data_IF_565914366146
#
_entry.id   IF_565914366146
#
_cell.length_a   1.000
_cell.length_b   1.000
_cell.length_c   1.000
_cell.angle_alpha   90.00
_cell.angle_beta   90.00
_cell.angle_gamma   90.00
#
_symmetry.space_group_name_H-M   'P 1'
#
loop_
_entity.id
_entity.type
_entity.pdbx_description
1 polymer ?
#
# COMPACT_ATOMS: atom_id res chain seq x y z
N UNK A 1 22.69 1.10 33.01
CA UNK A 1 22.18 0.65 32.17
C UNK A 1 22.41 1.66 30.83
N UNK A 2 23.39 1.91 30.18
CA UNK A 2 23.65 2.71 29.08
C UNK A 2 22.03 2.65 28.04
N UNK A 3 21.41 3.67 28.25
CA UNK A 3 20.32 3.49 26.68
C UNK A 3 20.86 3.13 25.33
N UNK A 4 20.41 1.80 25.31
CA UNK A 4 20.69 1.43 23.71
C UNK A 4 20.29 2.48 23.25
N UNK A 5 21.54 2.94 22.42
CA UNK A 5 20.61 4.61 21.65
C UNK A 5 20.00 4.07 20.42
N UNK A 6 19.01 3.25 20.10
CA UNK A 6 18.09 2.60 18.93
C UNK A 6 18.27 3.45 17.98
N UNK A 7 18.36 3.79 16.88
CA UNK A 7 18.36 4.78 15.70
C UNK A 7 16.89 4.94 15.51
N UNK A 8 16.33 5.90 14.92
CA UNK A 8 15.48 6.17 14.97
C UNK A 8 14.52 5.80 13.46
N UNK A 9 13.35 5.21 13.36
CA UNK A 9 13.16 5.00 12.04
C UNK A 9 12.48 5.98 11.62
N UNK A 10 12.33 6.64 10.49
CA UNK A 10 11.44 7.47 9.37
C UNK A 10 10.30 7.02 8.59
N UNK A 11 9.63 7.66 8.94
CA UNK A 11 8.28 6.80 7.99
C UNK A 11 7.43 7.53 7.02
N UNK A 12 7.81 7.96 6.21
CA UNK A 12 6.67 8.46 4.53
C UNK A 12 5.40 8.16 4.88
N UNK A 13 4.12 8.89 4.44
CA UNK A 13 3.57 8.61 3.88
C UNK A 13 2.51 8.23 5.26
N UNK A 14 3.01 8.57 6.60
CA UNK A 14 2.33 8.83 7.70
C UNK A 14 0.54 8.50 7.65
N UNK A 15 0.57 9.74 6.66
CA UNK A 15 -1.15 10.07 6.93
C UNK A 15 -2.15 9.19 5.75
N UNK A 16 -1.02 8.55 5.07
CA UNK A 16 -1.90 7.32 4.64
C UNK A 16 -1.95 5.87 5.60
N UNK A 17 -2.88 5.19 4.66
CA UNK A 17 -3.44 3.83 5.56
C UNK A 17 -2.03 3.18 6.13
N UNK A 18 -1.47 2.48 4.74
CA UNK A 18 -0.04 1.84 4.79
C UNK A 18 0.66 2.36 6.30
N UNK A 19 1.24 3.50 5.77
CA UNK A 19 2.26 4.51 6.64
C UNK A 19 1.42 4.86 8.24
N UNK A 20 0.19 4.68 8.47
CA UNK A 20 -0.12 4.20 9.67
C UNK A 20 0.12 3.54 10.41
N UNK A 21 -0.49 2.30 9.65
CA UNK A 21 -0.20 1.08 10.04
C UNK A 21 1.65 0.43 11.15
N UNK A 22 2.35 1.08 10.09
CA UNK A 22 3.45 1.09 10.39
C UNK A 22 4.23 1.66 11.65
N UNK A 23 3.66 2.84 11.45
CA UNK A 23 3.65 4.23 12.55
C UNK A 23 3.36 3.07 14.02
N UNK A 24 2.02 2.66 13.97
CA UNK A 24 2.03 1.82 15.16
C UNK A 24 2.46 0.45 15.70
N UNK A 25 2.59 -0.47 14.55
CA UNK A 25 3.92 -1.31 14.86
C UNK A 25 5.42 -1.21 15.34
N UNK A 26 5.85 0.29 14.68
CA UNK A 26 7.23 0.10 15.32
C UNK A 26 7.10 1.04 16.92
N UNK A 27 6.09 1.55 17.08
CA UNK A 27 5.96 1.93 18.35
C UNK A 27 5.45 0.95 19.33
N UNK A 28 4.68 -0.06 18.86
CA UNK A 28 4.80 -1.15 19.76
C UNK A 28 5.63 -2.24 20.09
N UNK A 29 6.54 -2.18 18.73
CA UNK A 29 7.73 -2.89 18.93
C UNK A 29 8.52 -1.84 20.13
N UNK A 30 8.68 -0.74 20.14
CA UNK A 30 9.46 -0.10 20.69
C UNK A 30 10.30 0.96 20.40
N UNK A 31 10.12 1.00 19.13
CA UNK A 31 11.02 1.39 18.25
C UNK A 31 11.20 3.32 18.35
N UNK A 32 11.49 4.00 18.43
CA UNK A 32 11.73 5.30 17.88
C UNK A 32 11.44 5.28 16.65
N UNK A 33 10.39 6.40 16.36
CA UNK A 33 9.71 6.42 15.26
C UNK A 33 9.51 8.36 14.89
N UNK A 34 10.00 8.53 13.59
CA UNK A 34 10.06 9.66 12.85
C UNK A 34 8.73 9.60 12.26
N UNK A 35 7.61 10.62 11.87
CA UNK A 35 6.62 10.70 11.19
C UNK A 35 6.60 11.96 10.51
N UNK A 36 7.30 11.90 9.08
CA UNK A 36 7.33 12.99 7.91
C UNK A 36 5.88 13.44 7.56
N UNK A 37 5.46 14.62 7.47
CA UNK A 37 4.36 15.12 7.45
C UNK A 37 4.23 16.35 6.30
N UNK A 38 3.78 16.72 5.17
CA UNK A 38 3.59 17.96 4.48
C UNK A 38 3.30 18.80 5.29
N UNK A 39 2.18 18.77 5.84
CA UNK A 39 1.40 20.08 6.59
C UNK A 39 1.49 19.24 8.31
N UNK A 40 2.23 20.48 9.05
CA UNK A 40 2.10 20.13 10.37
C UNK A 40 0.70 20.15 11.20
N UNK A 41 -0.84 20.14 10.15
CA UNK A 41 -2.54 20.41 10.64
C UNK A 41 -2.14 18.49 10.82
N UNK A 42 -1.63 17.72 9.95
CA UNK A 42 -1.61 16.45 9.81
C UNK A 42 -0.67 15.64 11.30
N UNK A 43 -0.40 16.53 11.99
CA UNK A 43 0.19 15.48 13.11
C UNK A 43 -0.87 15.31 14.21
N UNK A 44 -1.80 16.20 14.23
CA UNK A 44 -3.27 16.06 15.15
C UNK A 44 -3.48 14.57 15.17
N UNK A 45 -3.16 14.09 14.01
CA UNK A 45 -4.33 12.40 13.50
C UNK A 45 -2.80 11.04 13.78
N UNK A 46 -1.85 11.41 14.10
CA UNK A 46 -0.50 10.64 14.76
C UNK A 46 -0.80 9.96 16.27
N UNK A 47 -0.02 9.11 16.70
CA UNK A 47 -0.04 8.79 17.53
C UNK A 47 1.16 9.50 18.47
N UNK A 48 1.02 10.31 19.66
CA UNK A 48 1.62 11.09 20.39
C UNK A 48 2.88 10.78 20.66
N UNK A 49 3.22 9.21 20.63
CA UNK A 49 4.83 8.61 20.35
C UNK A 49 5.56 8.65 19.48
N UNK A 50 4.84 9.20 18.45
CA UNK A 50 5.57 9.85 17.48
C UNK A 50 6.48 11.01 17.08
N UNK A 51 7.47 11.12 16.93
CA UNK A 51 7.73 12.37 16.41
C UNK A 51 7.65 13.43 15.11
N UNK A 52 7.27 14.24 15.61
CA UNK A 52 6.42 14.79 13.96
C UNK A 52 7.79 15.59 13.24
N UNK A 53 7.59 15.58 12.01
CA UNK A 53 8.61 16.52 10.82
C UNK A 53 7.93 16.93 10.20
N UNK A 54 7.99 17.86 9.89
CA UNK A 54 7.47 18.83 8.95
C UNK A 54 8.51 18.48 7.23
N UNK A 55 8.38 18.03 6.64
CA UNK A 55 9.00 18.03 5.06
C UNK A 55 8.04 17.68 3.32
N UNK A 56 8.90 17.65 2.84
CA UNK A 56 8.61 17.14 1.56
C UNK A 56 9.23 16.92 0.81
N UNK A 57 8.61 15.52 -0.54
CA UNK A 57 9.67 15.04 -1.18
C UNK A 57 10.39 15.79 -2.73
N UNK A 58 9.41 17.03 -2.58
CA UNK A 58 9.82 17.96 -3.63
C UNK A 58 10.76 18.61 -3.12
N UNK A 59 10.95 18.95 -1.87
CA UNK A 59 12.14 19.92 -1.22
C UNK A 59 13.00 19.34 -0.46
N UNK A 60 14.36 18.40 -1.21
CA UNK A 60 14.65 17.54 -0.46
C UNK A 60 15.77 17.47 0.34
N UNK A 61 15.92 19.04 0.76
CA UNK A 61 16.80 19.69 1.99
C UNK A 61 15.70 19.68 3.31
N UNK A 62 14.55 19.80 3.08
CA UNK A 62 13.19 19.78 4.52
C UNK A 62 13.38 18.67 4.98
N UNK A 63 14.02 17.72 4.27
CA UNK A 63 14.40 16.25 5.11
C UNK A 63 15.48 15.81 6.18
N UNK A 64 16.39 16.57 6.01
CA UNK A 64 17.25 16.83 6.67
C UNK A 64 17.01 17.05 8.62
N UNK A 65 16.34 17.89 9.11
CA UNK A 65 15.99 17.56 9.96
C UNK A 65 15.64 15.49 10.88
N UNK A 66 14.75 14.96 10.01
CA UNK A 66 14.31 14.01 10.32
C UNK A 66 14.81 12.60 10.00
N UNK A 67 16.63 12.94 9.09
CA UNK A 67 17.19 12.15 8.98
C UNK A 67 18.37 12.37 10.07
N UNK A 68 18.35 13.28 10.99
CA UNK A 68 19.43 13.15 11.63
C UNK A 68 19.34 11.96 13.04
N UNK A 69 20.46 11.26 12.70
CA UNK A 69 20.59 10.45 13.94
C UNK A 69 19.59 8.87 13.18
N UNK A 70 18.96 9.37 12.13
CA UNK A 70 17.78 8.07 11.58
C UNK A 70 18.45 6.11 11.14
N UNK A 71 18.43 5.80 11.76
CA UNK A 71 19.22 4.44 11.14
C UNK A 71 18.17 3.54 9.73
N UNK A 72 16.82 3.59 9.18
CA UNK A 72 16.06 3.27 8.24
C UNK A 72 15.25 4.08 8.28
N UNK A 73 14.66 3.84 6.81
CA UNK A 73 13.59 4.68 6.64
C UNK A 73 12.54 3.63 5.87
N UNK A 74 11.29 4.01 5.68
CA UNK A 74 9.94 3.18 5.27
C UNK A 74 9.67 5.20 4.38
N UNK A 75 9.79 4.53 2.76
CA UNK A 75 10.02 5.26 1.73
C UNK A 75 8.51 5.14 0.55
N UNK A 76 7.63 6.00 0.56
CA UNK A 76 6.66 5.78 -0.32
C UNK A 76 6.36 7.03 -0.92
N UNK A 77 6.62 6.73 -2.70
CA UNK A 77 6.83 7.91 -3.44
C UNK A 77 5.87 8.01 -3.70
N UNK A 78 5.49 10.19 -3.48
CA UNK A 78 4.33 10.81 -3.84
C UNK A 78 4.22 11.95 -4.39
N UNK A 79 5.79 12.06 -4.98
CA UNK A 79 5.90 13.12 -5.46
C UNK A 79 6.42 13.13 -7.05
N UNK A 80 6.45 14.12 -7.79
CA UNK A 80 7.13 13.86 -8.93
C UNK A 80 8.54 13.30 -9.27
N UNK A 81 8.91 13.13 -10.33
CA UNK A 81 10.52 11.90 -10.07
C UNK A 81 11.57 13.24 -10.23
N UNK A 82 11.24 14.51 -10.38
CA UNK A 82 12.19 15.30 -10.26
C UNK A 82 13.20 15.56 -9.17
N UNK A 83 12.60 15.35 -8.14
CA UNK A 83 13.50 15.26 -6.90
C UNK A 83 13.78 14.18 -6.58
N UNK A 84 13.64 12.96 -7.44
CA UNK A 84 13.89 11.13 -6.81
C UNK A 84 15.32 11.39 -6.25
N UNK A 85 16.46 12.16 -7.44
CA UNK A 85 17.66 11.62 -7.12
C UNK A 85 18.56 12.15 -6.08
N UNK A 86 17.74 13.44 -5.63
CA UNK A 86 18.49 14.56 -4.90
C UNK A 86 18.01 13.71 -3.30
N UNK A 87 16.63 13.30 -3.13
CA UNK A 87 16.25 12.66 -1.77
C UNK A 87 16.79 11.34 -1.60
N UNK A 88 16.79 10.16 -2.73
CA UNK A 88 17.54 9.01 -2.51
C UNK A 88 18.66 9.07 -2.06
N UNK A 89 19.82 10.38 -2.89
CA UNK A 89 21.13 10.81 -2.31
C UNK A 89 21.21 11.04 -0.88
N UNK A 90 20.17 11.74 -0.51
CA UNK A 90 20.27 12.23 1.06
C UNK A 90 20.26 11.31 1.78
N UNK A 91 18.95 10.27 1.25
CA UNK A 91 18.69 9.31 2.31
C UNK A 91 20.20 8.17 2.17
N UNK A 92 20.61 7.66 1.34
CA UNK A 92 21.68 6.95 1.03
C UNK A 92 22.67 7.61 2.24
N UNK A 93 23.22 9.09 2.01
CA UNK A 93 24.54 9.51 3.04
C UNK A 93 24.04 9.18 4.23
N UNK A 94 22.83 9.00 4.97
CA UNK A 94 22.08 9.37 5.91
C UNK A 94 21.55 7.77 6.85
N UNK A 95 20.94 7.17 6.08
CA UNK A 95 20.59 5.73 6.53
C UNK A 95 21.09 4.75 5.92
N UNK A 96 21.14 3.50 6.90
CA UNK A 96 21.74 1.99 6.47
C UNK A 96 20.63 1.85 5.65
N UNK A 97 19.28 1.64 5.75
CA UNK A 97 18.12 0.60 5.38
C UNK A 97 17.30 1.95 4.48
N UNK A 98 16.53 0.99 3.47
CA UNK A 98 15.80 1.92 3.39
C UNK A 98 14.42 0.38 2.64
N UNK A 99 13.35 0.27 3.36
CA UNK A 99 12.70 -0.36 2.59
C UNK A 99 11.31 0.65 1.62
N UNK A 100 11.16 0.10 0.52
CA UNK A 100 10.71 1.30 -0.50
C UNK A 100 8.86 0.47 -0.65
N UNK A 101 8.09 1.01 -0.94
CA UNK A 101 6.83 0.38 -1.54
C UNK A 101 6.52 1.04 -2.57
N UNK A 102 6.47 -0.11 -3.02
CA UNK A 102 6.55 -0.04 -4.61
C UNK A 102 5.49 -0.83 -5.65
N UNK A 103 5.49 -1.35 -6.95
CA UNK A 103 4.49 -2.01 -7.48
C UNK A 103 5.07 -3.28 -7.63
N UNK A 104 3.97 -4.10 -8.18
CA UNK A 104 4.36 -5.39 -9.11
C UNK A 104 4.84 -5.37 -10.48
N UNK A 105 5.40 -4.40 -10.60
CA UNK A 105 5.15 -3.74 -12.59
C UNK A 105 6.48 -5.08 -13.02
N UNK A 106 7.15 -5.86 -12.41
CA UNK A 106 7.78 -6.97 -12.98
C UNK A 106 7.52 -8.09 -12.91
N UNK A 107 6.48 -8.08 -12.54
CA UNK A 107 5.47 -9.63 -11.95
C UNK A 107 4.97 -9.80 -13.77
N UNK A 108 5.47 -10.95 -13.66
CA UNK A 108 5.28 -11.63 -15.36
C UNK A 108 4.12 -12.09 -15.38
N UNK A 109 2.66 -11.52 -14.95
CA UNK A 109 1.41 -11.45 -15.22
C UNK A 109 0.25 -10.72 -15.51
N UNK A 110 -0.25 -11.17 -16.91
CA UNK A 110 -1.03 -9.87 -18.00
C UNK A 110 -1.25 -8.88 -17.05
N UNK A 111 -2.38 -9.02 -16.00
CA UNK A 111 -2.28 -8.15 -14.80
C UNK A 111 -1.52 -7.38 -14.86
N UNK A 112 -0.22 -7.02 -14.35
CA UNK A 112 0.77 -6.17 -13.73
C UNK A 112 1.37 -5.78 -15.15
N UNK A 113 1.10 -5.97 -16.46
CA UNK A 113 1.76 -6.28 -17.45
C UNK A 113 1.31 -4.37 -18.34
N UNK A 114 0.25 -4.18 -17.34
CA UNK A 114 -0.94 -3.03 -18.42
C UNK A 114 0.07 -1.62 -18.71
N UNK A 115 -0.13 -0.98 -19.49
CA UNK A 115 0.63 0.61 -19.47
C UNK A 115 0.07 1.32 -18.24
N UNK A 116 1.44 1.40 -17.35
CA UNK A 116 0.79 2.10 -16.20
C UNK A 116 1.76 3.24 -15.88
N UNK A 117 1.85 4.57 -15.88
CA UNK A 117 3.03 5.25 -15.26
C UNK A 117 3.57 6.08 -14.18
N UNK A 118 2.57 4.67 -13.15
CA UNK A 118 3.44 4.64 -11.67
C UNK A 118 4.24 3.14 -11.92
N UNK A 119 4.29 2.39 -12.61
CA UNK A 119 5.09 1.73 -12.93
C UNK A 119 6.32 2.03 -13.32
N UNK A 120 7.20 2.75 -14.28
CA UNK A 120 8.15 3.67 -14.81
C UNK A 120 8.61 4.32 -13.65
N UNK A 121 8.20 5.28 -12.86
CA UNK A 121 8.44 5.97 -11.87
C UNK A 121 8.52 5.06 -10.50
N UNK A 122 7.85 4.46 -10.10
CA UNK A 122 8.40 3.09 -9.25
C UNK A 122 9.93 2.50 -10.37
N UNK A 123 10.12 1.73 -10.96
CA UNK A 123 10.84 1.84 -11.75
C UNK A 123 12.81 2.76 -11.59
N UNK A 124 12.07 3.68 -12.02
CA UNK A 124 12.75 4.53 -11.92
C UNK A 124 13.68 5.03 -10.33
N UNK A 125 12.64 5.15 -9.55
CA UNK A 125 13.14 5.02 -7.59
C UNK A 125 14.06 3.86 -7.16
N UNK A 126 13.42 2.81 -7.80
CA UNK A 126 14.30 1.27 -7.36
C UNK A 126 15.76 1.51 -8.00
N UNK A 127 15.84 1.78 -9.29
CA UNK A 127 17.37 2.50 -9.73
C UNK A 127 18.21 3.38 -9.19
N UNK A 128 17.78 4.47 -8.51
CA UNK A 128 18.19 5.46 -8.15
C UNK A 128 18.79 4.69 -6.55
N UNK A 129 18.06 4.10 -5.95
CA UNK A 129 18.22 3.55 -4.61
C UNK A 129 19.58 2.21 -4.21
N UNK A 130 19.18 1.78 -5.76
CA UNK A 130 19.95 0.30 -5.80
C UNK A 130 21.55 1.19 -6.09
N UNK A 131 21.42 1.94 -7.16
CA UNK A 131 23.03 2.93 -7.55
C UNK A 131 23.56 3.97 -6.02
N UNK A 132 22.98 4.03 -5.66
CA UNK A 132 23.39 4.71 -3.98
C UNK A 132 23.50 3.70 -3.15
N UNK A 133 23.13 2.39 -3.00
CA UNK A 133 23.75 1.38 -2.33
C UNK A 133 23.58 1.76 -1.14
N UNK A 134 22.35 1.76 -0.32
CA UNK A 134 21.51 1.46 1.09
C UNK A 134 21.45 -0.27 1.12
N UNK A 135 20.99 -0.49 1.97
CA UNK A 135 20.39 -1.86 2.30
C UNK A 135 18.90 -2.03 2.00
N UNK A 136 18.54 -2.05 0.90
CA UNK A 136 17.08 -1.76 0.27
C UNK A 136 16.28 -3.52 -0.05
N UNK A 137 14.82 -3.28 0.79
CA UNK A 137 13.84 -3.77 0.70
C UNK A 137 12.70 -3.30 -0.01
N UNK A 138 12.55 -4.01 -1.24
CA UNK A 138 11.47 -3.54 -2.44
C UNK A 138 10.44 -4.44 -1.83
N UNK A 139 9.19 -3.61 -1.36
CA UNK A 139 7.82 -4.07 -1.28
C UNK A 139 6.70 -3.85 -2.49
N UNK A 140 6.60 -5.29 -2.72
CA UNK A 140 5.62 -4.96 -3.99
C UNK A 140 4.17 -5.14 -3.97
N UNK A 141 3.39 -4.63 -3.40
CA UNK A 141 2.41 -4.90 -3.13
C UNK A 141 1.17 -5.32 -4.23
N UNK A 142 0.23 -6.15 -4.83
CA UNK A 142 -0.77 -6.60 -5.68
C UNK A 142 -1.47 -5.54 -5.27
N UNK A 143 -3.09 -5.84 -5.67
CA UNK A 143 -4.54 -5.20 -5.64
C UNK A 143 -4.61 -5.50 -3.94
N UNK A 144 -4.96 -3.89 -3.25
CA UNK A 144 -4.46 -3.51 -2.12
C UNK A 144 -6.42 -4.38 -0.87
N UNK A 145 -6.47 -5.04 -0.06
CA UNK A 145 -7.63 -5.62 -0.04
C UNK A 145 -8.37 -4.28 0.60
N UNK A 146 -8.43 -3.18 0.96
CA UNK A 146 -8.75 -1.70 1.38
C UNK A 146 -9.45 -0.84 -0.08
N UNK A 147 -9.00 -1.09 -0.92
CA UNK A 147 -9.61 -1.21 -2.15
C UNK A 147 -11.11 -1.24 -2.27
N UNK A 148 -11.61 -2.15 -1.82
CA UNK A 148 -12.94 -2.02 -1.62
C UNK A 148 -13.73 -1.35 -0.89
N UNK A 149 -12.70 -0.92 -0.18
CA UNK A 149 -13.72 0.47 1.33
C UNK A 149 -13.80 1.89 0.01
N UNK A 150 -12.98 2.11 -1.07
CA UNK A 150 -12.86 2.95 -2.19
C UNK A 150 -14.49 2.52 -2.90
N UNK A 151 -14.22 1.48 -3.42
CA UNK A 151 -14.95 0.89 -4.73
C UNK A 151 -16.06 0.93 -4.20
N UNK A 152 -16.78 0.02 -3.51
CA UNK A 152 -17.86 -0.65 -2.99
C UNK A 152 -18.29 -0.47 -2.08
N UNK A 153 -18.08 0.28 -0.83
CA UNK A 153 -18.53 1.07 -0.06
C UNK A 153 -19.63 1.90 0.46
N UNK A 154 -19.21 2.47 -0.74
CA UNK A 154 -20.33 3.84 -0.63
C UNK A 154 -22.09 2.96 -1.86
N UNK A 155 -21.71 2.36 -2.44
CA UNK A 155 -23.25 1.78 -2.58
C UNK A 155 -23.88 0.52 -2.14
N UNK A 156 -23.11 -0.12 -0.84
CA UNK A 156 -22.82 -1.13 -0.44
C UNK A 156 -23.85 -0.42 0.94
N UNK A 157 -22.94 0.68 1.60
CA UNK A 157 -24.00 1.78 2.60
C UNK A 157 -25.47 2.21 1.89
N UNK A 158 -25.50 2.43 1.04
CA UNK A 158 -26.83 3.11 0.21
C UNK A 158 -27.75 1.93 -0.34
N UNK A 159 -27.60 0.55 0.40
CA UNK A 159 -28.50 -0.54 0.39
C UNK A 159 -28.75 -1.10 -1.72
N UNK A 160 -27.58 -0.47 -2.49
CA UNK A 160 -27.80 -0.51 -3.59
C UNK A 160 -26.64 -1.83 -4.08
N UNK A 161 -26.79 -2.29 -5.24
CA UNK A 161 -25.94 -3.37 -5.66
C UNK A 161 -24.65 -2.61 -5.84
N UNK A 162 -23.68 -3.51 -6.24
CA UNK A 162 -22.13 -2.87 -6.66
C UNK A 162 -22.11 -3.30 -7.97
N UNK A 163 -22.37 -1.70 -8.73
CA UNK A 163 -22.19 -2.14 -10.18
C UNK A 163 -20.66 -1.65 -10.70
N UNK A 164 -20.11 -3.08 -11.35
CA UNK A 164 -18.56 -3.08 -11.38
C UNK A 164 -18.60 -3.80 -12.90
N UNK A 165 -17.55 -3.68 -13.51
CA UNK A 165 -16.68 -4.13 -14.78
C UNK A 165 -16.07 -5.61 -14.33
N UNK A 166 -15.92 -6.40 -15.30
CA UNK A 166 -15.45 -7.66 -15.30
C UNK A 166 -15.45 -8.52 -14.10
N UNK A 167 -16.48 -8.76 -13.32
CA UNK A 167 -17.23 -9.76 -12.47
C UNK A 167 -15.80 -10.72 -12.28
N UNK A 168 -15.93 -11.45 -13.24
CA UNK A 168 -14.93 -12.51 -13.22
C UNK A 168 -13.57 -12.46 -13.43
N UNK A 169 -13.27 -11.04 -14.00
CA UNK A 169 -11.73 -11.11 -13.43
C UNK A 169 -11.19 -11.16 -12.21
N UNK A 170 -9.97 -12.04 -12.00
CA UNK A 170 -9.55 -12.73 -10.69
C UNK A 170 -8.24 -12.09 -10.27
N UNK A 171 -8.18 -11.80 -8.53
CA UNK A 171 -7.23 -10.79 -8.00
C UNK A 171 -6.78 -11.58 -6.82
N UNK A 172 -5.81 -11.22 -6.34
CA UNK A 172 -5.22 -11.80 -5.23
C UNK A 172 -5.22 -10.42 -3.99
N UNK A 173 -6.54 -9.85 -3.48
CA UNK A 173 -6.13 -8.87 -2.47
C UNK A 173 -5.21 -9.33 -1.59
N UNK A 174 -4.25 -8.23 -0.76
CA UNK A 174 -3.58 -8.63 0.23
C UNK A 174 -3.80 -7.39 1.36
N UNK A 175 -4.17 -7.91 2.02
CA UNK A 175 -4.52 -7.13 3.53
C UNK A 175 -3.31 -5.81 3.61
N UNK A 176 -3.59 -4.82 4.15
CA UNK A 176 -2.98 -3.52 4.09
C UNK A 176 -2.18 -3.55 5.58
N UNK A 177 -2.59 -4.64 6.47
CA UNK A 177 -1.88 -4.98 7.67
C UNK A 177 -0.43 -5.59 7.03
N UNK A 178 -0.90 -6.97 6.31
CA UNK A 178 0.29 -7.57 6.16
C UNK A 178 1.66 -7.00 4.81
N UNK A 179 0.72 -5.99 4.87
CA UNK A 179 2.04 -4.93 4.13
C UNK A 179 2.82 -4.21 5.30
N UNK A 180 2.02 -3.76 5.61
CA UNK A 180 2.45 -3.19 6.69
C UNK A 180 3.60 -3.98 8.04
N UNK A 181 3.30 -5.07 8.47
CA UNK A 181 3.44 -5.80 9.31
C UNK A 181 5.22 -6.54 8.48
N UNK A 182 4.98 -6.61 7.44
CA UNK A 182 6.19 -6.93 6.63
C UNK A 182 7.23 -5.83 6.27
N UNK A 183 6.44 -4.41 5.92
CA UNK A 183 7.73 -3.33 6.09
C UNK A 183 8.07 -2.74 7.45
N UNK A 184 7.14 -2.65 8.72
CA UNK A 184 7.73 -2.92 9.83
C UNK A 184 8.68 -3.72 10.25
N UNK A 185 8.61 -5.03 9.94
CA UNK A 185 9.57 -5.89 10.42
C UNK A 185 10.79 -5.86 9.26
N UNK A 186 10.96 -5.26 7.92
CA UNK A 186 11.90 -5.20 7.35
C UNK A 186 12.87 -3.79 8.03
N UNK A 187 12.53 -2.89 8.19
CA UNK A 187 12.91 -1.85 8.90
C UNK A 187 13.89 -2.01 9.84
N UNK A 188 14.00 -3.07 11.11
CA UNK A 188 14.89 -3.21 12.16
C UNK A 188 15.08 -4.61 12.03
N UNK A 189 14.18 -5.80 11.59
CA UNK A 189 14.62 -7.19 11.57
C UNK A 189 15.75 -7.50 10.55
N UNK A 190 17.22 -7.76 11.27
CA UNK A 190 18.21 -8.23 9.54
C UNK A 190 17.99 -9.17 8.95
N UNK A 191 17.27 -10.39 9.17
CA UNK A 191 16.73 -11.33 8.93
C UNK A 191 15.44 -11.01 7.86
N UNK A 192 14.88 -10.04 7.44
CA UNK A 192 14.16 -9.52 6.40
C UNK A 192 14.20 -8.20 6.17
N UNK A 193 15.89 -7.70 6.09
CA UNK A 193 15.84 -6.65 5.60
C UNK A 193 16.79 -7.42 4.45
N UNK A 194 16.47 -6.35 3.44
CA UNK A 194 16.81 -6.61 1.59
C UNK A 194 16.26 -7.43 0.93
N UNK A 195 15.99 -7.61 -0.47
CA UNK A 195 15.30 -8.19 -1.09
C UNK A 195 14.09 -7.59 -1.68
N UNK A 196 13.54 -8.58 -2.66
CA UNK A 196 12.61 -8.15 -3.63
C UNK A 196 11.06 -8.92 -3.29
N UNK A 197 10.27 -8.27 -2.55
CA UNK A 197 9.28 -9.10 -2.19
C UNK A 197 7.98 -8.51 -2.68
N UNK A 198 6.99 -9.51 -4.14
CA UNK A 198 5.95 -9.46 -4.40
C UNK A 198 4.55 -10.38 -3.53
N UNK A 199 3.87 -9.00 -2.60
CA UNK A 199 3.08 -8.98 -1.59
C UNK A 199 1.41 -9.53 -1.97
N UNK A 200 0.79 -10.40 -2.16
CA UNK A 200 -0.63 -10.17 -2.51
C UNK A 200 -0.89 -11.43 -1.33
N UNK A 201 -2.22 -11.43 -1.44
CA UNK A 201 -3.56 -12.48 -0.40
C UNK A 201 -2.92 -13.72 -0.86
N UNK A 202 -3.45 -14.75 -0.30
CA UNK A 202 -3.51 -16.16 0.25
C UNK A 202 -3.91 -16.89 -1.04
N UNK A 203 -5.10 -16.26 -1.68
CA UNK A 203 -6.31 -17.05 -2.54
C UNK A 203 -6.20 -15.91 -3.73
N UNK A 204 -6.62 -16.65 -5.07
CA UNK A 204 -7.39 -16.24 -6.26
C UNK A 204 -8.63 -15.86 -6.02
N UNK A 205 -9.41 -14.70 -6.13
CA UNK A 205 -10.45 -14.84 -5.79
C UNK A 205 -11.18 -13.17 -7.40
N UNK A 206 -12.31 -14.31 -7.75
CA UNK A 206 -12.96 -12.96 -8.70
C UNK A 206 -13.39 -11.42 -8.30
N UNK A 207 -13.60 -10.59 -8.83
CA UNK A 207 -14.54 -9.64 -8.08
C UNK A 207 -15.74 -9.74 -7.67
N UNK A 208 -17.13 -10.31 -7.94
CA UNK A 208 -18.01 -10.71 -8.03
C UNK A 208 -18.04 -11.38 -6.47
N UNK A 209 -16.99 -13.04 -6.18
CA UNK A 209 -16.95 -12.99 -4.93
C UNK A 209 -15.94 -12.66 -3.93
N UNK A 210 -15.09 -11.54 -4.07
CA UNK A 210 -14.99 -10.93 -3.00
C UNK A 210 -15.90 -9.45 -2.70
N UNK A 211 -16.76 -9.16 -3.45
CA UNK A 211 -17.82 -8.40 -3.40
C UNK A 211 -19.37 -9.55 -2.35
N UNK A 212 -19.40 -10.65 -2.50
CA UNK A 212 -19.90 -11.51 -1.98
C UNK A 212 -19.39 -12.41 -0.32
N UNK A 213 -18.15 -11.98 0.14
CA UNK A 213 -17.57 -12.38 0.74
C UNK A 213 -17.36 -11.05 1.96
N UNK A 214 -17.39 -9.74 1.42
CA UNK A 214 -18.28 -8.44 2.10
C UNK A 214 -19.88 -8.88 2.40
N UNK A 215 -20.28 -9.12 1.44
CA UNK A 215 -21.84 -9.76 1.94
C UNK A 215 -22.33 -10.43 3.12
N UNK A 216 -20.95 -11.53 2.89
CA UNK A 216 -21.29 -12.82 4.05
C UNK A 216 -20.53 -12.13 5.36
N UNK A 217 -19.77 -11.27 5.35
CA UNK A 217 -19.54 -10.62 6.13
C UNK A 217 -20.44 -9.73 7.00
N UNK A 218 -21.11 -8.92 6.33
CA UNK A 218 -22.19 -8.40 6.67
C UNK A 218 -23.39 -8.73 7.34
N UNK A 219 -23.33 -10.14 7.10
CA UNK A 219 -24.82 -10.82 7.26
C UNK A 219 -25.85 -11.01 6.75
N UNK A 220 -25.64 -10.22 5.17
CA UNK A 220 -26.77 -9.66 4.01
C UNK A 220 -25.89 -10.02 2.91
N UNK A 221 -27.11 -10.01 1.70
CA UNK A 221 -26.95 -10.39 0.18
C UNK A 221 -26.45 -8.43 -0.08
N UNK A 222 -25.46 -8.91 -0.60
CA UNK A 222 -24.79 -7.50 -1.57
C UNK A 222 -24.81 -8.16 -3.25
N UNK A 223 -25.58 -7.38 -3.60
CA UNK A 223 -26.25 -7.68 -5.21
C UNK A 223 -25.10 -7.28 -6.13
N UNK A 224 -24.41 -7.93 -7.39
CA UNK A 224 -23.35 -7.68 -7.80
C UNK A 224 -24.34 -7.49 -9.71
N UNK A 225 -23.74 -6.43 -9.72
CA UNK A 225 -24.46 -6.05 -11.18
C UNK A 225 -23.32 -5.67 -12.46
N UNK A 226 -22.88 -6.64 -12.97
CA UNK A 226 -21.76 -6.31 -14.36
C UNK A 226 -22.16 -4.85 -14.89
N UNK A 227 -21.22 -3.89 -15.48
CA UNK A 227 -21.40 -3.02 -16.43
C UNK A 227 -20.72 -3.00 -17.41
N UNK A 228 -20.63 -2.39 -18.04
CA UNK A 228 -19.27 -2.32 -19.69
C UNK A 228 -18.32 -1.24 -18.96
N UNK A 229 -17.13 -1.29 -19.63
CA UNK A 229 -16.30 -0.78 -19.35
C UNK A 229 -16.47 0.63 -20.13
N UNK A 230 -17.20 0.94 -20.68
CA UNK A 230 -18.04 2.60 -21.16
C UNK A 230 -18.66 3.08 -20.41
N UNK A 231 -19.93 2.50 -19.49
CA UNK A 231 -20.59 2.89 -18.38
C UNK A 231 -19.35 2.71 -16.78
N UNK A 232 -18.78 2.20 -16.73
CA UNK A 232 -17.63 2.54 -15.96
C UNK A 232 -16.46 3.47 -15.82
N UNK A 233 -16.11 4.08 -17.06
CA UNK A 233 -15.44 5.37 -17.31
C UNK A 233 -16.79 6.47 -17.41
N UNK A 234 -17.59 6.02 -17.57
CA UNK A 234 -18.60 7.62 -17.08
C UNK A 234 -19.12 7.47 -15.61
N UNK A 235 -19.42 6.43 -15.05
CA UNK A 235 -19.25 6.74 -13.63
C UNK A 235 -18.25 6.88 -13.03
N UNK A 236 -17.10 7.13 -13.24
CA UNK A 236 -16.32 7.38 -12.62
C UNK A 236 -15.23 8.67 -13.21
N UNK A 237 -16.26 9.22 -13.70
CA UNK A 237 -15.52 11.03 -14.65
C UNK A 237 -16.05 11.46 -12.81
N UNK A 238 -14.72 12.39 -12.65
CA UNK A 238 -14.55 13.54 -11.52
C UNK A 238 -14.30 12.70 -10.20
N UNK A 239 -14.20 11.12 -10.41
CA UNK A 239 -14.05 10.61 -9.04
C UNK A 239 -12.46 10.12 -9.29
N UNK A 240 -11.83 9.44 -10.70
CA UNK A 240 -10.45 9.13 -10.81
C UNK A 240 -9.91 9.98 -12.22
N UNK A 241 -8.56 10.16 -11.99
CA UNK A 241 -8.32 10.16 -13.57
C UNK A 241 -8.34 9.54 -14.39
N UNK A 242 -8.74 9.70 -15.81
CA UNK A 242 -8.98 8.82 -16.80
C UNK A 242 -7.78 7.72 -17.16
N UNK A 243 -6.61 8.18 -17.11
CA UNK A 243 -5.83 7.46 -17.32
C UNK A 243 -5.32 5.93 -16.21
N UNK A 244 -6.00 6.44 -14.50
CA UNK A 244 -6.22 5.54 -14.00
C UNK A 244 -7.28 4.46 -14.12
N UNK A 245 -8.80 5.02 -14.58
CA UNK A 245 -9.18 4.34 -15.05
C UNK A 245 -9.20 3.47 -15.82
N UNK A 246 -8.62 3.77 -17.02
CA UNK A 246 -7.98 2.82 -18.19
C UNK A 246 -7.46 2.01 -18.40
N UNK A 247 -5.95 2.26 -17.04
CA UNK A 247 -5.33 1.16 -16.56
C UNK A 247 -6.02 0.19 -15.48
N UNK A 248 -7.05 0.72 -14.76
CA UNK A 248 -6.93 -0.46 -14.12
C UNK A 248 -8.63 -1.67 -14.74
N UNK A 249 -9.09 -0.84 -15.77
CA UNK A 249 -10.17 -1.46 -17.21
C UNK A 249 -8.77 -2.77 -17.80
N UNK A 250 -8.15 -2.02 -17.88
CA UNK A 250 -6.54 -2.69 -19.23
C UNK A 250 -6.59 -4.35 -18.32
N UNK A 251 -6.10 -4.00 -16.83
CA UNK A 251 -5.72 -4.71 -16.18
C UNK A 251 -6.85 -6.18 -15.49
N UNK A 252 -8.10 -5.45 -15.22
CA UNK A 252 -8.85 -6.51 -14.95
C UNK A 252 -9.05 -7.37 -16.10
N UNK A 253 -9.45 -6.38 -17.22
CA UNK A 253 -9.87 -7.43 -18.78
C UNK A 253 -8.40 -8.71 -18.94
N UNK A 254 -7.74 -8.43 -18.46
CA UNK A 254 -6.64 -9.33 -18.69
C UNK A 254 -6.32 -9.80 -17.93
N UNK A 255 -7.03 -9.91 -16.81
CA UNK A 255 -7.72 -11.12 -15.43
C UNK A 255 -8.68 -11.97 -15.51
N UNK A 256 -9.39 -11.53 -17.17
CA UNK A 256 -10.39 -11.99 -16.98
C UNK A 256 -10.25 -13.97 -17.66
N UNK A 257 -10.81 -15.03 -16.63
CA UNK A 257 -10.29 -15.95 -17.47
C UNK A 257 -8.93 -16.88 -16.79
N UNK A 258 -8.44 -15.79 -16.02
CA UNK A 258 -6.75 -16.41 -15.95
C UNK A 258 -6.72 -16.09 -13.93
N UNK A 259 -6.18 -17.00 -13.40
CA UNK A 259 -6.18 -17.05 -11.90
C UNK A 259 -5.19 -15.74 -11.46
N UNK A 260 -5.18 -15.58 -10.59
CA UNK A 260 -4.28 -14.25 -9.94
C UNK A 260 -3.18 -14.72 -9.95
N UNK A 261 -1.87 -13.58 -9.97
CA UNK A 261 -0.70 -14.01 -9.72
C UNK A 261 -0.77 -14.10 -8.15
N UNK A 262 -0.27 -15.34 -7.44
CA UNK A 262 -0.33 -15.42 -5.68
C UNK A 262 0.82 -15.82 -5.62
N UNK A 263 1.63 -15.25 -4.75
CA UNK A 263 2.55 -15.78 -3.65
C UNK A 263 2.61 -16.01 -2.30
N UNK A 264 3.81 -16.82 -1.56
CA UNK A 264 3.80 -17.33 -0.05
C UNK A 264 4.09 -15.86 0.17
N UNK A 265 4.65 -14.82 0.00
CA UNK A 265 5.74 -14.40 0.13
C UNK A 265 5.42 -13.41 1.69
N UNK A 266 4.19 -13.36 1.79
CA UNK A 266 3.58 -12.80 3.19
C UNK A 266 3.52 -13.88 4.48
N UNK A 267 3.47 -14.81 4.26
CA UNK A 267 3.16 -16.29 5.07
C UNK A 267 5.02 -16.34 5.38
N UNK A 268 5.61 -16.87 4.14
CA UNK A 268 7.16 -17.07 4.52
C UNK A 268 7.83 -16.31 5.69
N UNK A 269 7.43 -14.89 5.38
CA UNK A 269 8.10 -13.56 6.15
C UNK A 269 7.06 -13.86 7.40
N UNK A 270 5.66 -14.19 7.72
CA UNK A 270 5.20 -13.62 8.75
C UNK A 270 4.35 -15.06 9.59
N UNK A 271 4.64 -16.12 8.78
CA UNK A 271 4.27 -17.02 9.29
C UNK A 271 2.59 -17.11 8.89
N UNK A 272 1.92 -15.90 8.44
CA UNK A 272 0.74 -16.45 8.10
C UNK A 272 0.67 -15.37 6.99
N UNK A 273 -0.49 -15.81 5.87
CA UNK A 273 -1.32 -14.48 5.53
C UNK A 273 -2.51 -14.05 5.43
N UNK A 274 -3.02 -12.91 6.05
CA UNK A 274 -4.78 -13.05 5.88
C UNK A 274 -5.78 -13.17 4.56
N UNK A 275 -6.52 -13.70 5.07
CA UNK A 275 -7.13 -14.05 3.53
C UNK A 275 -8.12 -12.58 3.32
N UNK A 276 -8.73 -12.43 2.56
CA UNK A 276 -9.67 -11.54 2.27
C UNK A 276 -11.52 -11.56 2.69
N UNK A 277 -11.73 -13.01 2.66
CA UNK A 277 -12.71 -12.91 4.01
C UNK A 277 -12.46 -12.85 5.34
N UNK A 278 -11.35 -12.91 5.88
CA UNK A 278 -10.93 -12.18 7.40
C UNK A 278 -10.91 -11.37 7.63
N UNK A 279 -10.10 -9.55 5.90
CA UNK A 279 -9.73 -8.56 6.23
C UNK A 279 -11.80 -8.37 5.88
N UNK A 280 -12.58 -8.57 5.14
CA UNK A 280 -13.86 -8.07 4.91
C UNK A 280 -14.78 -8.29 6.47
N UNK A 281 -14.48 -9.19 7.40
CA UNK A 281 -14.98 -9.67 8.50
C UNK A 281 -14.57 -8.39 9.62
N UNK A 282 -13.17 -8.28 9.63
CA UNK A 282 -12.56 -6.91 10.24
C UNK A 282 -13.07 -5.47 10.10
N UNK A 283 -13.39 -5.84 8.47
CA UNK A 283 -14.01 -3.88 8.12
C UNK A 283 -15.08 -3.99 7.77
N UNK A 284 -16.08 -5.11 8.16
CA UNK A 284 -17.49 -4.76 8.09
C UNK A 284 -18.20 -3.66 8.69
N UNK A 285 -18.41 -2.96 9.95
CA UNK A 285 -18.62 -1.92 10.06
C UNK A 285 -18.29 -0.64 8.87
N UNK A 286 -17.29 -0.49 8.53
CA UNK A 286 -16.80 0.29 7.23
C UNK A 286 -17.90 0.17 5.83
N UNK A 287 -18.22 -1.03 6.01
CA UNK A 287 -19.58 -1.11 4.99
C UNK A 287 -21.26 -0.95 5.40
N UNK A 288 -21.24 -0.79 6.71
CA UNK A 288 -22.62 0.07 7.42
C UNK A 288 -22.57 1.14 6.72
N UNK A 289 -24.17 1.33 6.98
CA UNK A 289 -24.63 2.82 7.01
C UNK A 289 -24.39 3.42 7.75
N UNK A 290 -24.29 4.74 8.14
CA UNK A 290 -23.75 5.76 9.46
C UNK A 290 -24.85 5.09 10.54
N UNK A 291 -24.63 4.45 11.83
CA UNK A 291 -26.01 4.88 12.19
C UNK A 291 -26.37 6.35 12.60
N UNK A 292 -27.49 6.52 12.59
CA UNK A 292 -28.56 7.69 12.49
C UNK A 292 -28.64 8.73 13.65
#
# INVERSE_FOLDING_TARGET
MHPTNTPAVLVTGVTGRIGRLIVDRLLDAGLPVRALVRRPEAAATLPARAEVFTGDLTEPESLDPALTDAGAVFLVWTAPPDSAAAVVARLAARVRRVVLLSSPHRTPHPFFQQPNPMADLHAHIERLIAAAGPEATVLRPGMLASNALAWWAPAIRAGQAVRWPYGTAETAPVDDRDVADVAARALYDPDLAGGDHVLTGPESMTQAAQVRAVGEALGLPVPFEEITPEEFRRVSEGSAPGAVVDMLLGAWNAAVGRPAHVTTAVADLLGEARTFRRWAADHAAAFRPAAS
#
